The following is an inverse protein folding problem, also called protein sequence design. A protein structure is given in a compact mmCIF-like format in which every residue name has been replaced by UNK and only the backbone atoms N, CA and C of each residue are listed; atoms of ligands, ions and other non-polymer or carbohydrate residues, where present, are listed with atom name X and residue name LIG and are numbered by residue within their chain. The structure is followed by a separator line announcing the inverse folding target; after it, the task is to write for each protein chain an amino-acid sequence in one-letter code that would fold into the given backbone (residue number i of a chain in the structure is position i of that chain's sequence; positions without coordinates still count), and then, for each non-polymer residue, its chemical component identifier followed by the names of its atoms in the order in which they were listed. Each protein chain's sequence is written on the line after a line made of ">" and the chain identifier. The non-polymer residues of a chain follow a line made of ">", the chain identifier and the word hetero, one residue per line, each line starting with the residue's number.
data_IF_521670590764
#
_entry.id   IF_521670590764
#
_cell.length_a   1.000
_cell.length_b   1.000
_cell.length_c   1.000
_cell.angle_alpha   90.00
_cell.angle_beta   90.00
_cell.angle_gamma   90.00
#
_symmetry.space_group_name_H-M   'P 1'
#
loop_
_entity.id
_entity.type
_entity.pdbx_description
1 polymer ?
#
# COMPACT_ATOMS: atom_id res chain seq x y z
N UNK A 1 11.65 -4.81 18.32
CA UNK A 1 10.91 -3.68 17.04
C UNK A 1 9.19 -4.13 16.93
N UNK A 2 8.75 -3.01 16.62
CA UNK A 2 7.06 -3.68 16.41
C UNK A 2 7.03 -3.62 14.53
N UNK A 3 6.55 -4.63 14.05
CA UNK A 3 6.30 -4.63 12.74
C UNK A 3 5.00 -4.67 11.91
N UNK A 4 4.72 -4.12 11.30
CA UNK A 4 3.34 -3.47 10.94
C UNK A 4 2.57 -4.02 9.55
N UNK A 5 2.06 -5.03 9.42
CA UNK A 5 2.10 -5.29 7.93
C UNK A 5 0.64 -6.05 7.27
N UNK A 6 -0.65 -5.64 6.66
CA UNK A 6 -2.03 -6.37 6.42
C UNK A 6 -1.62 -6.58 4.59
N UNK A 7 -1.94 -8.03 4.27
CA UNK A 7 -1.98 -8.58 3.09
C UNK A 7 -2.82 -7.70 2.43
N UNK A 8 -3.83 -7.23 2.30
CA UNK A 8 -4.60 -6.48 1.00
C UNK A 8 -3.22 -5.68 0.52
N UNK A 9 -2.08 -5.32 1.37
CA UNK A 9 -1.29 -4.27 0.78
C UNK A 9 -0.54 -5.05 -0.98
N UNK A 10 -0.50 -6.19 -0.98
CA UNK A 10 0.10 -6.95 -2.18
C UNK A 10 -1.41 -6.82 -3.08
N UNK A 11 -2.74 -6.34 -2.78
CA UNK A 11 -3.27 -6.50 -3.78
C UNK A 11 -3.02 -5.12 -4.61
N UNK A 12 -2.42 -4.07 -4.53
CA UNK A 12 -1.76 -3.01 -5.48
C UNK A 12 -0.67 -3.39 -5.87
N UNK A 13 -1.02 -4.35 -7.21
CA UNK A 13 -0.16 -4.62 -8.23
C UNK A 13 -0.44 -4.43 -9.82
N UNK A 14 0.02 -2.77 -9.63
CA UNK A 14 -0.13 -2.68 -11.47
C UNK A 14 0.86 -3.11 -12.20
N UNK A 15 0.88 -3.43 -13.53
CA UNK A 15 1.44 -4.60 -13.95
C UNK A 15 2.58 -3.40 -14.92
N UNK A 16 2.21 -2.44 -15.24
CA UNK A 16 2.85 -1.24 -16.12
C UNK A 16 3.53 0.02 -15.45
N UNK A 17 4.46 1.00 -15.74
CA UNK A 17 4.85 2.11 -15.01
C UNK A 17 5.35 2.63 -16.42
N UNK A 18 5.03 4.32 -16.71
CA UNK A 18 5.61 5.13 -17.98
C UNK A 18 7.19 5.06 -17.22
N UNK A 19 8.21 4.96 -17.73
CA UNK A 19 9.61 5.22 -17.53
C UNK A 19 10.21 6.28 -18.53
N UNK A 20 10.58 6.96 -18.60
CA UNK A 20 11.66 7.76 -19.38
C UNK A 20 10.40 7.76 -20.85
N UNK A 21 9.49 8.26 -20.73
CA UNK A 21 8.47 7.85 -21.81
C UNK A 21 8.10 6.18 -22.68
N UNK A 22 8.41 5.45 -22.06
CA UNK A 22 8.43 4.04 -22.28
C UNK A 22 7.69 3.12 -21.70
N UNK A 23 7.15 2.82 -21.91
CA UNK A 23 6.06 1.11 -21.27
C UNK A 23 7.27 0.51 -20.66
N UNK A 24 7.26 0.20 -19.06
CA UNK A 24 8.18 -0.50 -18.11
C UNK A 24 7.13 -1.42 -17.10
N UNK A 25 8.07 -2.45 -16.72
CA UNK A 25 7.13 -3.48 -15.91
C UNK A 25 7.39 -2.38 -14.77
N UNK A 26 6.17 -2.49 -13.49
CA UNK A 26 6.41 -1.71 -12.45
C UNK A 26 7.21 -1.82 -11.43
N UNK A 27 8.13 -1.27 -11.15
CA UNK A 27 9.44 -1.30 -10.17
C UNK A 27 8.56 -1.76 -8.57
N UNK A 28 7.53 -0.95 -8.39
CA UNK A 28 6.92 -1.33 -7.43
C UNK A 28 5.72 -2.32 -7.01
N UNK A 29 5.88 -3.39 -6.40
CA UNK A 29 5.14 -4.75 -6.28
C UNK A 29 5.60 -5.67 -5.18
N UNK A 30 3.91 -6.53 -5.02
CA UNK A 30 4.23 -7.44 -3.79
C UNK A 30 5.69 -8.22 -3.48
N UNK A 31 6.23 -8.60 -4.63
CA UNK A 31 7.67 -9.67 -4.41
C UNK A 31 8.42 -8.29 -3.70
N UNK A 32 8.53 -6.85 -3.01
CA UNK A 32 9.27 -6.16 -2.31
C UNK A 32 8.51 -6.28 -0.78
N UNK A 33 7.66 -6.52 -0.46
CA UNK A 33 6.84 -7.02 0.75
C UNK A 33 7.62 -8.30 0.98
N UNK A 34 7.17 -9.53 0.40
CA UNK A 34 8.26 -10.60 0.27
C UNK A 34 9.11 -10.75 0.85
N UNK A 35 10.07 -10.46 -0.15
CA UNK A 35 11.73 -10.38 0.85
C UNK A 35 12.00 -9.13 1.76
N UNK A 36 11.14 -8.43 2.00
CA UNK A 36 11.32 -7.74 3.04
C UNK A 36 11.01 -9.12 4.56
N UNK A 37 9.35 -9.33 4.08
CA UNK A 37 9.08 -10.19 5.13
C UNK A 37 10.07 -11.60 5.62
N UNK A 38 11.06 -11.75 4.47
CA UNK A 38 11.78 -12.69 4.67
C UNK A 38 13.12 -12.31 5.22
N UNK A 39 13.77 -11.05 5.03
CA UNK A 39 14.36 -10.60 6.01
C UNK A 39 14.19 -9.73 7.17
N UNK A 40 12.60 -9.94 7.83
CA UNK A 40 12.36 -9.83 9.06
C UNK A 40 11.91 -10.95 9.69
N UNK A 41 12.12 -12.07 9.19
CA UNK A 41 12.20 -13.57 10.29
C UNK A 41 13.41 -14.09 9.90
N UNK A 42 14.31 -13.56 9.33
CA UNK A 42 15.81 -14.21 9.38
C UNK A 42 16.79 -13.24 10.84
N UNK A 43 15.84 -12.11 10.83
CA UNK A 43 16.21 -11.25 11.95
C UNK A 43 15.81 -11.33 12.96
N UNK A 44 14.64 -12.25 13.46
CA UNK A 44 13.74 -12.75 14.25
C UNK A 44 12.94 -11.71 14.75
N UNK A 45 12.31 -11.01 13.62
CA UNK A 45 11.38 -9.92 13.90
C UNK A 45 9.83 -10.78 13.42
N UNK A 46 9.03 -10.41 14.16
CA UNK A 46 7.58 -10.97 13.63
C UNK A 46 6.16 -9.96 13.14
N UNK A 47 5.93 -9.98 12.16
CA UNK A 47 4.58 -8.75 11.49
C UNK A 47 3.78 -9.61 12.45
N UNK A 48 2.93 -8.16 12.64
CA UNK A 48 1.35 -8.13 13.37
C UNK A 48 0.59 -7.30 12.07
N UNK A 49 -0.19 -7.75 11.91
CA UNK A 49 -1.83 -7.06 11.26
C UNK A 49 -1.84 -5.94 11.77
N UNK A 50 -2.39 -4.90 11.43
CA UNK A 50 -3.26 -3.69 12.13
C UNK A 50 -4.75 -4.22 12.37
N UNK A 51 -4.79 -4.07 13.32
CA UNK A 51 -6.33 -4.63 13.93
C UNK A 51 -7.81 -3.88 13.47
N UNK A 52 -7.38 -2.72 12.91
CA UNK A 52 -8.46 -2.08 11.98
C UNK A 52 -7.51 -1.20 10.70
N UNK A 53 -8.54 -1.66 9.62
CA UNK A 53 -8.02 -0.93 8.61
C UNK A 53 -9.34 -0.11 8.00
N UNK A 54 -9.18 0.94 6.91
CA UNK A 54 -9.92 1.91 6.09
C UNK A 54 -11.39 2.26 7.78
N UNK A 55 -10.92 2.60 9.12
CA UNK A 55 -11.90 3.09 10.33
C UNK A 55 -12.02 4.54 10.34
N UNK A 56 -13.00 4.51 10.08
CA UNK A 56 -13.29 6.08 10.38
C UNK A 56 -12.38 6.71 11.34
N UNK A 57 -11.77 6.53 11.79
CA UNK A 57 -10.66 6.73 13.19
C UNK A 57 -9.76 7.66 12.07
N UNK A 58 -9.50 6.27 11.08
CA UNK A 58 -8.18 6.14 9.77
C UNK A 58 -8.54 7.32 8.51
N UNK A 59 -9.48 7.45 8.71
CA UNK A 59 -10.16 8.58 7.30
C UNK A 59 -9.95 9.90 7.85
N UNK A 60 -10.70 9.69 9.14
CA UNK A 60 -10.67 11.32 9.97
C UNK A 60 -9.10 11.50 10.01
N UNK A 61 -8.08 10.96 9.75
CA UNK A 61 -6.54 11.23 10.39
C UNK A 61 -6.22 11.22 8.69
N UNK A 62 -6.30 10.86 7.74
CA UNK A 62 -6.22 10.75 6.70
C UNK A 62 -6.68 12.75 5.64
N UNK A 63 -7.76 12.71 6.45
CA UNK A 63 -8.64 14.12 6.28
C UNK A 63 -7.46 15.37 7.07
N UNK A 64 -6.37 15.04 8.00
CA UNK A 64 -5.87 16.10 8.35
C UNK A 64 -4.20 16.50 7.42
N UNK A 65 -4.60 15.07 6.52
CA UNK A 65 -3.30 15.90 5.69
C UNK A 65 -3.45 16.42 4.31
N UNK A 66 -4.61 15.39 3.84
CA UNK A 66 -5.21 15.05 2.80
C UNK A 66 -6.43 15.86 2.56
N UNK A 67 -6.92 16.64 1.12
CA UNK A 67 -8.41 17.03 0.86
C UNK A 67 -9.78 16.29 0.83
N UNK A 68 -10.56 16.45 1.01
CA UNK A 68 -11.40 15.12 0.98
C UNK A 68 -11.51 15.49 -0.57
N UNK A 69 -11.82 16.10 -1.47
CA UNK A 69 -11.86 16.15 -2.88
C UNK A 69 -10.23 14.93 -3.34
N UNK A 70 -9.34 14.96 -2.60
CA UNK A 70 -7.81 13.71 -3.59
C UNK A 70 -8.61 12.47 -2.87
N UNK A 71 -8.87 12.48 -1.86
CA UNK A 71 -9.09 10.58 -0.84
C UNK A 71 -10.61 10.52 -1.60
N UNK A 72 -11.56 11.06 -2.39
CA UNK A 72 -12.57 10.61 -3.19
C UNK A 72 -12.29 10.22 -4.51
N UNK A 73 -11.29 11.38 -4.91
CA UNK A 73 -10.76 10.34 -5.88
C UNK A 73 -9.88 9.44 -6.29
N UNK A 74 -9.25 8.85 -5.48
CA UNK A 74 -8.45 7.73 -5.23
C UNK A 74 -9.23 6.82 -5.08
N UNK A 75 -10.25 6.61 -4.40
CA UNK A 75 -11.56 5.92 -3.70
C UNK A 75 -12.52 5.56 -5.01
N UNK A 76 -12.66 6.32 -6.12
CA UNK A 76 -13.36 6.25 -7.14
C UNK A 76 -12.93 5.98 -8.62
N UNK A 77 -11.48 6.72 -8.77
CA UNK A 77 -10.94 7.05 -9.95
C UNK A 77 -10.88 5.09 -10.93
N UNK A 78 -10.77 4.07 -9.87
CA UNK A 78 -10.22 2.66 -10.79
C UNK A 78 -11.84 2.44 -11.47
N UNK A 79 -12.96 2.69 -11.27
CA UNK A 79 -14.26 2.22 -11.13
C UNK A 79 -14.89 3.16 -12.71
N UNK A 80 -14.44 4.84 -12.21
CA UNK A 80 -14.26 5.88 -13.54
C UNK A 80 -13.73 5.80 -14.43
N UNK A 81 -12.34 4.96 -15.03
CA UNK A 81 -11.75 4.88 -15.93
C UNK A 81 -12.11 3.84 -16.96
#
# INVERSE_FOLDING_TARGET
>A
MKCFYHPDQALHAPPTFLLRGQPAASPEGPVRAELLTQGLAKAGLVLTAPEEVDSPRLRKRLEQIHTPRYLTFLETIYTRW
#
